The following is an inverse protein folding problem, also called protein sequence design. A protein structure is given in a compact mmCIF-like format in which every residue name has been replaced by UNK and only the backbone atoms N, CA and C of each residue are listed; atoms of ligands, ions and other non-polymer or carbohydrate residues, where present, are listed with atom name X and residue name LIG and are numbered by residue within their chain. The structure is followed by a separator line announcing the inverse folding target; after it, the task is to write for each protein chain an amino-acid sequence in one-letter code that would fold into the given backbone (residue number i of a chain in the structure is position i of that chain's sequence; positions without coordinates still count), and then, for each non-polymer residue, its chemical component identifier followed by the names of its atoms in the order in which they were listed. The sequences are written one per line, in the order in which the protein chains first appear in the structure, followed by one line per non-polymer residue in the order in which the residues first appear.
data_IF_471729134679
#
_entry.id   IF_471729134679
#
_cell.length_a   1.000
_cell.length_b   1.000
_cell.length_c   1.000
_cell.angle_alpha   90.00
_cell.angle_beta   90.00
_cell.angle_gamma   90.00
#
_symmetry.space_group_name_H-M   'P 1'
#
loop_
_entity.id
_entity.type
_entity.pdbx_description
1 polymer ?
#
# COMPACT_ATOMS: atom_id res chain seq x y z
N UNK A 1 3.81 -20.39 11.56
CA UNK A 1 5.13 -19.77 11.67
C UNK A 1 5.27 -17.87 11.82
N UNK A 2 6.30 -17.76 13.05
CA UNK A 2 6.16 -16.12 13.20
C UNK A 2 7.72 -15.57 12.93
N UNK A 3 8.10 -14.69 12.71
CA UNK A 3 8.96 -14.10 12.38
C UNK A 3 9.87 -13.15 13.66
N UNK A 4 11.01 -13.78 13.91
CA UNK A 4 11.27 -13.27 15.68
C UNK A 4 12.17 -11.35 15.56
N UNK A 5 12.64 -11.55 14.33
CA UNK A 5 13.43 -10.38 13.99
C UNK A 5 12.30 -8.83 13.65
N UNK A 6 12.34 -8.17 14.72
CA UNK A 6 12.02 -6.61 14.55
C UNK A 6 10.25 -7.32 14.49
N UNK A 7 9.58 -7.24 15.86
CA UNK A 7 7.99 -8.21 16.23
C UNK A 7 7.24 -6.80 15.86
N UNK A 8 7.68 -5.96 16.02
CA UNK A 8 6.60 -4.80 15.31
C UNK A 8 6.08 -4.74 14.26
N UNK A 9 6.61 -5.66 12.95
CA UNK A 9 6.41 -5.81 11.31
C UNK A 9 5.22 -7.19 11.50
N UNK A 10 4.64 -7.51 12.90
CA UNK A 10 3.48 -8.34 12.82
C UNK A 10 3.58 -9.45 12.30
N UNK A 11 4.72 -10.11 11.99
CA UNK A 11 5.04 -11.71 10.59
C UNK A 11 4.66 -12.85 11.46
N UNK A 12 3.13 -12.77 11.06
CA UNK A 12 3.08 -14.16 11.78
C UNK A 12 1.89 -15.44 10.69
N UNK A 13 2.60 -16.56 10.13
CA UNK A 13 1.61 -17.34 8.85
C UNK A 13 1.58 -18.34 9.03
N UNK A 14 0.36 -19.07 8.61
CA UNK A 14 0.04 -20.66 8.40
C UNK A 14 1.02 -20.97 7.37
N UNK A 15 1.94 -21.72 7.92
CA UNK A 15 3.00 -22.64 6.88
C UNK A 15 1.55 -23.18 5.90
N UNK A 16 1.43 -23.10 4.19
CA UNK A 16 0.94 -23.97 3.69
C UNK A 16 1.53 -25.10 3.05
N UNK A 17 2.88 -25.62 3.15
CA UNK A 17 3.64 -26.38 2.79
C UNK A 17 4.64 -26.42 3.87
N UNK A 18 5.19 -27.77 3.21
CA UNK A 18 6.05 -28.10 4.69
C UNK A 18 7.38 -27.98 4.04
N UNK A 19 8.44 -27.86 4.88
CA UNK A 19 9.50 -27.29 4.62
C UNK A 19 10.40 -26.97 5.22
N UNK A 20 12.01 -26.23 5.08
CA UNK A 20 12.85 -25.51 5.84
C UNK A 20 12.37 -24.22 5.57
N UNK A 21 12.36 -23.44 6.89
CA UNK A 21 12.76 -21.78 6.94
C UNK A 21 13.86 -21.10 7.40
N UNK A 22 14.23 -20.27 7.44
CA UNK A 22 15.31 -19.47 8.37
C UNK A 22 15.13 -19.52 9.89
N UNK A 23 16.38 -19.25 10.79
CA UNK A 23 16.39 -19.44 11.98
C UNK A 23 16.13 -18.39 12.88
N UNK A 24 15.52 -17.20 11.81
CA UNK A 24 15.10 -16.13 11.89
C UNK A 24 13.04 -16.23 12.32
N UNK A 25 13.26 -17.46 11.73
CA UNK A 25 11.30 -17.82 11.62
C UNK A 25 11.45 -18.86 13.01
N UNK A 26 10.26 -18.37 14.12
CA UNK A 26 10.02 -19.45 15.12
C UNK A 26 8.60 -20.63 14.57
N UNK A 27 8.26 -21.55 14.54
CA UNK A 27 7.56 -22.40 14.07
C UNK A 27 6.78 -22.65 15.02
N UNK A 28 5.82 -22.22 15.68
CA UNK A 28 4.53 -22.76 16.38
C UNK A 28 3.62 -24.06 16.09
N UNK A 29 3.38 -25.32 16.53
CA UNK A 29 2.48 -26.21 16.53
C UNK A 29 1.50 -25.97 17.57
N UNK A 30 0.15 -26.00 17.15
CA UNK A 30 -0.89 -26.17 17.83
C UNK A 30 -1.33 -27.41 18.38
N UNK A 31 -0.87 -27.59 20.03
CA UNK A 31 -2.05 -28.85 20.55
C UNK A 31 -3.51 -29.37 20.04
N UNK A 32 -3.62 -30.24 20.37
CA UNK A 32 -5.23 -30.32 20.38
C UNK A 32 -6.15 -29.47 21.37
N UNK A 33 -5.75 -28.60 21.59
CA UNK A 33 -6.50 -27.68 22.82
C UNK A 33 -6.94 -26.55 21.85
N UNK A 34 -6.16 -26.31 20.68
CA UNK A 34 -5.52 -24.85 20.07
C UNK A 34 -5.65 -25.07 18.46
N UNK A 35 -6.99 -24.41 18.02
CA UNK A 35 -6.97 -23.94 16.70
C UNK A 35 -5.81 -23.62 15.90
N UNK A 36 -5.23 -23.85 14.79
CA UNK A 36 -3.68 -23.60 14.29
C UNK A 36 -4.37 -21.65 13.79
N UNK A 37 -5.16 -21.35 13.00
CA UNK A 37 -5.85 -19.82 12.92
C UNK A 37 -5.79 -19.20 13.73
N UNK A 38 -6.96 -19.87 14.49
CA UNK A 38 -6.59 -18.61 16.36
C UNK A 38 -5.39 -18.14 16.51
N UNK A 39 -4.38 -19.68 16.97
CA UNK A 39 -3.37 -19.10 17.02
C UNK A 39 -2.94 -17.57 16.25
N UNK A 40 -2.73 -18.21 14.79
CA UNK A 40 -2.38 -16.97 14.24
C UNK A 40 -3.24 -15.62 14.21
N UNK A 41 -4.09 -15.73 14.55
CA UNK A 41 -4.60 -14.31 15.31
C UNK A 41 -4.33 -13.54 16.44
N UNK A 42 -4.29 -14.92 17.45
CA UNK A 42 -3.37 -14.79 18.96
C UNK A 42 -2.10 -13.66 18.48
N UNK A 43 -1.57 -14.28 17.62
CA UNK A 43 0.22 -13.64 17.53
C UNK A 43 0.02 -12.58 17.44
N UNK A 44 -1.23 -12.24 16.25
CA UNK A 44 -1.14 -10.72 15.48
C UNK A 44 -2.12 -9.99 16.84
N UNK A 45 -2.26 -10.12 17.66
CA UNK A 45 -3.20 -9.70 19.14
C UNK A 45 -2.37 -8.37 19.28
N UNK A 46 -2.75 -7.46 19.92
CA UNK A 46 -1.88 -6.47 20.24
C UNK A 46 -1.27 -6.85 21.73
N UNK A 47 -1.64 -7.41 22.60
CA UNK A 47 -1.31 -7.95 23.58
C UNK A 47 0.12 -9.00 23.53
N UNK A 48 -0.52 -9.33 22.45
CA UNK A 48 1.15 -10.82 22.24
C UNK A 48 2.21 -9.84 21.66
N UNK A 49 2.02 -8.74 20.25
CA UNK A 49 2.95 -8.17 19.66
C UNK A 49 3.76 -7.00 20.95
N UNK A 50 2.57 -6.66 21.56
CA UNK A 50 3.60 -5.37 22.51
C UNK A 50 4.32 -6.51 23.37
N UNK A 51 3.86 -7.46 23.94
CA UNK A 51 5.41 -8.46 25.04
C UNK A 51 5.84 -8.79 24.19
N UNK A 52 5.99 -8.96 23.06
CA UNK A 52 7.43 -9.46 22.00
C UNK A 52 7.97 -8.26 21.77
N UNK A 53 7.34 -6.98 21.72
CA UNK A 53 8.37 -5.96 21.39
C UNK A 53 8.88 -5.54 22.61
N UNK A 54 8.27 -5.88 23.61
CA UNK A 54 8.62 -5.17 25.42
C UNK A 54 10.12 -5.98 25.65
N UNK A 55 9.99 -7.34 25.04
CA UNK A 55 10.94 -8.51 25.49
C UNK A 55 12.20 -8.70 24.35
N UNK A 56 12.04 -8.13 23.66
CA UNK A 56 13.35 -7.98 22.30
C UNK A 56 14.60 -7.34 22.70
N UNK A 57 15.55 -7.94 22.36
CA UNK A 57 17.04 -7.99 22.19
C UNK A 57 17.63 -7.10 21.61
N UNK A 58 18.78 -6.23 21.18
CA UNK A 58 18.87 -5.67 19.94
C UNK A 58 18.52 -4.83 20.29
N UNK A 59 19.22 -3.38 19.32
CA UNK A 59 19.48 -1.64 18.51
C UNK A 59 18.77 -1.78 17.74
N UNK A 60 19.35 -2.23 16.54
CA UNK A 60 19.34 -2.28 15.06
C UNK A 60 18.57 -3.12 14.59
N UNK A 61 18.49 -4.11 15.16
CA UNK A 61 17.79 -5.11 14.75
C UNK A 61 17.02 -6.18 15.83
N UNK A 62 16.38 -5.69 16.14
CA UNK A 62 15.75 -6.58 17.87
C UNK A 62 15.35 -7.94 17.69
N UNK A 63 15.40 -8.38 18.45
CA UNK A 63 14.76 -10.34 18.42
C UNK A 63 14.19 -9.89 19.29
N UNK A 64 13.06 -11.33 19.17
CA UNK A 64 12.60 -11.77 20.20
C UNK A 64 13.03 -13.44 20.62
N UNK A 65 12.58 -14.27 21.68
CA UNK A 65 13.25 -15.05 21.87
C UNK A 65 12.06 -16.35 21.90
N UNK A 66 11.97 -17.56 22.31
CA UNK A 66 11.37 -18.66 22.36
C UNK A 66 11.46 -18.71 24.29
N UNK A 67 11.75 -18.44 25.00
CA UNK A 67 12.00 -17.96 26.45
C UNK A 67 11.00 -16.61 27.04
N UNK A 68 11.63 -15.73 26.10
CA UNK A 68 10.97 -14.46 26.10
C UNK A 68 9.56 -14.80 25.77
N UNK A 69 8.80 -15.27 24.16
CA UNK A 69 7.67 -15.27 24.36
C UNK A 69 6.83 -16.16 24.84
N UNK A 70 7.16 -17.34 25.47
CA UNK A 70 7.11 -18.69 26.24
C UNK A 70 6.27 -18.06 27.79
N UNK A 71 6.84 -16.12 28.27
CA UNK A 71 5.83 -15.84 29.11
C UNK A 71 5.06 -15.30 29.21
N UNK A 72 4.50 -14.97 27.64
CA UNK A 72 3.51 -14.75 27.25
C UNK A 72 2.10 -15.21 27.95
N UNK A 73 0.85 -14.24 28.98
CA UNK A 73 -0.09 -15.63 29.05
C UNK A 73 -0.78 -14.77 28.73
N UNK A 74 -2.10 -15.55 28.30
CA UNK A 74 -3.32 -15.52 27.97
C UNK A 74 -4.69 -16.48 28.45
N UNK A 75 -5.66 -16.09 28.37
CA UNK A 75 -6.93 -16.63 28.76
C UNK A 75 -7.60 -17.93 27.45
N UNK A 76 -7.36 -18.92 27.76
CA UNK A 76 -7.27 -19.93 26.48
C UNK A 76 -8.84 -20.08 26.09
N UNK A 77 -9.55 -20.30 25.73
CA UNK A 77 -11.21 -20.26 25.40
C UNK A 77 -11.16 -21.77 24.86
N UNK A 78 -12.69 -22.00 24.89
CA UNK A 78 -12.86 -23.77 24.27
C UNK A 78 -12.83 -23.61 23.12
N UNK A 79 -12.70 -24.73 22.14
CA UNK A 79 -12.39 -24.97 20.91
C UNK A 79 -13.91 -24.13 20.55
N UNK A 80 -14.55 -24.39 20.51
CA UNK A 80 -15.77 -24.14 20.14
C UNK A 80 -16.06 -22.17 20.33
N UNK A 81 -15.40 -22.07 21.14
CA UNK A 81 -15.37 -20.22 21.07
C UNK A 81 -14.12 -19.66 20.37
N UNK A 82 -13.04 -21.25 20.06
CA UNK A 82 -12.06 -20.30 18.98
C UNK A 82 -12.45 -20.48 17.81
N UNK A 83 -13.56 -21.54 17.31
CA UNK A 83 -14.12 -21.46 16.25
C UNK A 83 -14.68 -20.57 15.93
N UNK A 84 -15.65 -20.28 16.96
CA UNK A 84 -16.50 -18.23 16.50
C UNK A 84 -15.82 -16.98 16.50
N UNK A 85 -14.32 -17.38 17.50
CA UNK A 85 -13.78 -16.28 17.27
C UNK A 85 -12.69 -15.84 15.76
N UNK A 86 -12.75 -16.91 15.47
CA UNK A 86 -12.10 -17.35 13.93
C UNK A 86 -12.90 -16.90 13.08
N UNK A 87 -14.05 -17.44 12.77
CA UNK A 87 -15.29 -16.89 12.06
C UNK A 87 -15.45 -15.62 12.02
N UNK A 88 -15.33 -14.92 12.70
CA UNK A 88 -15.93 -13.48 13.02
C UNK A 88 -15.18 -12.40 12.49
N UNK A 89 -13.21 -12.93 12.93
CA UNK A 89 -12.06 -12.06 11.97
C UNK A 89 -11.84 -12.32 10.94
N UNK A 90 -12.51 -13.57 10.88
CA UNK A 90 -12.57 -14.19 9.10
C UNK A 90 -13.51 -13.51 7.65
N UNK A 91 -14.68 -13.05 8.56
CA UNK A 91 -15.72 -11.82 8.23
C UNK A 91 -15.25 -10.53 8.21
N UNK A 92 -14.71 -10.21 9.20
CA UNK A 92 -14.12 -8.97 9.28
C UNK A 92 -13.30 -8.73 7.98
N UNK A 93 -12.35 -9.49 7.85
CA UNK A 93 -11.33 -9.42 7.14
C UNK A 93 -12.28 -9.69 5.62
N UNK A 94 -12.28 -10.54 5.47
CA UNK A 94 -13.43 -10.34 3.57
C UNK A 94 -13.98 -9.26 3.55
N UNK A 95 -14.31 -8.42 4.47
CA UNK A 95 -15.26 -7.29 4.23
C UNK A 95 -14.18 -5.74 3.65
N UNK A 96 -13.01 -6.33 4.66
CA UNK A 96 -12.07 -5.13 4.60
C UNK A 96 -11.39 -5.61 2.77
N UNK A 97 -11.19 -6.69 2.71
CA UNK A 97 -10.49 -7.55 0.82
C UNK A 97 -11.63 -6.73 -0.14
N UNK A 98 -12.87 -7.14 -0.31
CA UNK A 98 -13.98 -6.11 -0.48
C UNK A 98 -13.56 -5.27 -0.79
N UNK A 99 -13.92 -4.31 0.26
CA UNK A 99 -13.41 -2.58 0.38
C UNK A 99 -12.46 -2.14 -0.63
N UNK A 100 -11.03 -2.78 -0.58
CA UNK A 100 -9.82 -2.82 -1.27
C UNK A 100 -9.86 -2.79 -2.62
N UNK A 101 -10.56 -4.24 -2.78
CA UNK A 101 -10.94 -4.56 -4.52
C UNK A 101 -11.72 -3.66 -5.19
N UNK A 102 -13.01 -3.00 -3.98
CA UNK A 102 -13.75 -1.92 -4.96
C UNK A 102 -12.87 -0.56 -5.43
N UNK A 103 -12.08 -0.37 -4.47
CA UNK A 103 -11.75 1.17 -4.38
C UNK A 103 -10.40 1.46 -5.92
N UNK A 104 -9.74 -0.18 -5.54
CA UNK A 104 -8.42 -0.03 -7.08
C UNK A 104 -9.92 -0.12 -7.96
N UNK A 105 -10.81 -0.84 -8.29
CA UNK A 105 -11.35 -0.62 -9.55
C UNK A 105 -12.08 0.56 -9.34
N UNK A 106 -12.76 1.30 -8.61
CA UNK A 106 -13.15 3.09 -8.68
C UNK A 106 -12.24 3.68 -9.34
N UNK A 107 -10.75 3.86 -8.51
CA UNK A 107 -9.55 4.38 -8.89
C UNK A 107 -9.42 4.47 -10.65
N UNK A 108 -9.20 2.89 -10.86
CA UNK A 108 -8.90 2.70 -12.57
C UNK A 108 -10.16 3.32 -13.46
N UNK A 109 -11.18 2.89 -12.34
CA UNK A 109 -12.49 3.65 -13.67
C UNK A 109 -12.12 5.17 -13.93
N UNK A 110 -12.06 5.89 -12.79
CA UNK A 110 -11.83 7.42 -12.43
C UNK A 110 -10.94 7.73 -13.25
N UNK A 111 -9.68 7.29 -13.46
CA UNK A 111 -8.51 7.46 -14.68
C UNK A 111 -8.81 7.55 -15.98
N UNK A 112 -9.76 6.51 -16.28
CA UNK A 112 -9.86 6.11 -17.29
C UNK A 112 -10.92 7.28 -18.17
N UNK A 113 -11.75 7.68 -17.36
CA UNK A 113 -13.02 8.88 -17.42
C UNK A 113 -12.30 10.00 -17.70
N UNK A 114 -11.99 10.51 -16.66
CA UNK A 114 -10.02 11.51 -17.03
C UNK A 114 -9.79 11.35 -17.98
N UNK A 115 -8.94 10.42 -18.67
CA UNK A 115 -8.38 10.24 -20.06
C UNK A 115 -9.60 10.27 -21.09
N UNK A 116 -10.98 9.92 -21.23
CA UNK A 116 -11.69 9.97 -21.91
C UNK A 116 -12.47 11.65 -22.38
N UNK A 117 -12.49 11.89 -20.90
CA UNK A 117 -13.05 13.51 -21.17
C UNK A 117 -11.58 14.40 -21.67
N UNK A 118 -10.10 14.06 -21.44
CA UNK A 118 -9.51 14.99 -21.89
C UNK A 118 -9.02 14.34 -23.71
N UNK A 119 -9.47 12.87 -23.75
CA UNK A 119 -8.77 12.53 -25.29
C UNK A 119 -10.71 13.12 -25.87
N UNK A 120 -11.58 13.48 -25.29
CA UNK A 120 -13.24 14.36 -26.18
C UNK A 120 -12.93 15.70 -26.18
N UNK A 121 -11.85 16.79 -25.08
CA UNK A 121 -11.40 17.78 -25.20
C UNK A 121 -10.62 18.03 -26.41
N UNK A 122 -9.93 17.37 -26.34
CA UNK A 122 -8.55 17.57 -27.53
C UNK A 122 -8.82 17.13 -28.74
N UNK A 123 -9.92 16.39 -29.17
CA UNK A 123 -10.44 16.57 -30.34
C UNK A 123 -11.95 16.77 -30.44
N UNK A 124 -12.20 18.34 -29.75
CA UNK A 124 -13.13 19.16 -30.38
C UNK A 124 -14.83 18.74 -29.67
N UNK A 125 -15.08 17.04 -29.64
CA UNK A 125 -16.11 16.63 -29.22
C UNK A 125 -17.05 16.93 -27.67
N UNK A 126 -16.61 17.41 -27.35
CA UNK A 126 -16.63 18.34 -25.60
C UNK A 126 -17.95 19.02 -25.69
N UNK A 127 -17.77 20.13 -27.29
CA UNK A 127 -19.33 20.71 -27.33
C UNK A 127 -19.51 20.33 -28.71
N UNK A 128 -20.95 21.09 -28.58
CA UNK A 128 -21.55 20.62 -30.33
C UNK A 128 -20.35 21.48 -31.13
N UNK A 129 -20.38 20.71 -32.59
CA UNK A 129 -19.54 22.18 -33.74
C UNK A 129 -20.31 22.81 -34.07
N UNK A 130 -19.95 24.02 -34.69
CA UNK A 130 -20.78 24.30 -36.05
C UNK A 130 -20.19 23.84 -37.07
N UNK A 131 -21.30 23.88 -37.77
CA UNK A 131 -21.09 23.29 -39.44
C UNK A 131 -20.21 24.10 -40.23
N UNK A 132 -20.45 25.42 -39.85
CA UNK A 132 -19.85 26.83 -40.22
C UNK A 132 -18.18 27.02 -39.68
N UNK A 133 -17.73 26.11 -39.13
CA UNK A 133 -16.20 26.16 -38.62
C UNK A 133 -15.51 26.02 -39.38
N UNK A 134 -13.84 26.87 -39.33
CA UNK A 134 -13.00 26.73 -40.94
C UNK A 134 -12.72 25.05 -40.34
N UNK A 135 -12.62 24.31 -41.19
CA UNK A 135 -11.75 23.41 -40.79
C UNK A 135 -10.22 23.52 -40.55
N UNK A 136 -9.43 22.56 -39.52
CA UNK A 136 -8.42 23.09 -38.52
C UNK A 136 -7.22 22.47 -39.31
N UNK A 137 -6.84 22.67 -40.58
CA UNK A 137 -6.06 22.37 -41.62
C UNK A 137 -5.91 24.02 -42.44
N UNK A 138 -6.77 24.24 -42.69
CA UNK A 138 -6.71 26.18 -42.98
C UNK A 138 -5.96 27.02 -41.73
N UNK A 139 -6.47 27.02 -40.69
CA UNK A 139 -5.55 27.20 -39.36
C UNK A 139 -4.55 27.17 -38.96
N UNK A 140 -4.24 25.65 -39.43
CA UNK A 140 -2.49 25.50 -39.46
C UNK A 140 -1.88 26.20 -40.64
N UNK A 141 -2.31 26.16 -41.60
CA UNK A 141 -1.92 26.82 -42.57
C UNK A 141 -1.51 28.25 -42.26
N UNK A 142 -2.29 28.55 -41.95
CA UNK A 142 -2.24 30.13 -41.31
C UNK A 142 -1.00 30.43 -40.56
N UNK A 143 -1.38 29.54 -39.30
CA UNK A 143 0.10 29.64 -38.32
C UNK A 143 1.13 29.17 -39.07
N UNK A 144 1.43 28.12 -39.38
CA UNK A 144 2.66 27.61 -40.42
C UNK A 144 3.06 29.16 -40.98
N UNK A 145 2.55 29.58 -42.24
CA UNK A 145 2.50 30.72 -42.68
C UNK A 145 3.30 31.69 -42.02
N UNK A 146 2.77 32.09 -40.54
CA UNK A 146 3.07 32.91 -40.14
C UNK A 146 4.55 32.99 -38.73
N UNK A 147 4.51 31.53 -38.42
CA UNK A 147 5.45 31.03 -37.57
C UNK A 147 6.99 31.19 -38.79
N UNK A 148 6.58 30.91 -40.07
CA UNK A 148 7.35 30.81 -41.37
C UNK A 148 8.07 32.71 -41.49
N UNK A 149 7.35 33.40 -41.32
CA UNK A 149 7.76 34.73 -41.31
C UNK A 149 8.17 35.56 -39.98
N UNK A 150 7.97 34.07 -38.86
CA UNK A 150 8.75 34.83 -37.60
C UNK A 150 9.84 34.08 -37.00
N UNK A 151 11.44 34.70 -37.49
CA UNK A 151 12.02 34.02 -37.58
C UNK A 151 12.58 33.73 -36.17
N UNK A 152 13.33 33.02 -35.86
CA UNK A 152 14.16 32.11 -34.54
C UNK A 152 14.75 33.04 -33.65
N UNK A 153 13.40 33.76 -32.72
CA UNK A 153 14.52 34.42 -32.00
C UNK A 153 14.98 33.38 -30.45
N UNK A 154 16.49 33.29 -30.72
CA UNK A 154 16.84 31.98 -29.65
C UNK A 154 16.33 32.80 -28.07
N UNK A 155 15.77 32.24 -27.34
CA UNK A 155 15.45 32.00 -26.07
C UNK A 155 16.57 31.59 -25.47
N UNK A 156 17.77 32.34 -25.15
CA UNK A 156 18.54 32.60 -23.91
C UNK A 156 18.27 31.39 -23.23
N UNK A 157 18.82 30.14 -22.81
CA UNK A 157 19.15 29.61 -21.44
C UNK A 157 19.00 29.79 -20.25
N UNK A 158 18.76 30.67 -19.55
CA UNK A 158 18.63 30.72 -18.21
C UNK A 158 18.54 29.64 -17.28
N UNK A 159 20.07 29.15 -16.73
CA UNK A 159 20.33 28.26 -16.20
C UNK A 159 18.99 28.21 -15.06
N UNK A 160 17.80 27.40 -15.00
CA UNK A 160 17.01 27.01 -13.52
C UNK A 160 18.15 26.39 -13.13
N UNK A 161 18.61 27.48 -12.05
CA UNK A 161 19.45 26.78 -10.83
C UNK A 161 18.35 26.05 -10.02
N UNK A 162 18.34 24.98 -9.72
CA UNK A 162 17.66 24.18 -8.75
C UNK A 162 17.81 24.62 -7.32
N UNK A 163 16.56 25.25 -7.13
CA UNK A 163 16.04 26.03 -5.49
C UNK A 163 16.67 24.73 -4.71
N UNK A 164 18.12 24.37 -4.17
CA UNK A 164 18.05 23.82 -2.75
C UNK A 164 17.72 24.85 -1.86
N UNK A 165 16.37 24.94 -1.26
CA UNK A 165 15.67 25.58 -0.07
C UNK A 165 16.31 24.19 0.94
N UNK A 166 17.24 24.12 1.61
CA UNK A 166 17.94 24.31 3.07
C UNK A 166 16.87 25.14 4.10
N UNK A 167 15.80 24.48 4.70
CA UNK A 167 15.28 25.48 5.62
C UNK A 167 15.54 25.13 6.70
N UNK A 168 17.31 25.74 7.14
CA UNK A 168 17.25 25.85 8.92
C UNK A 168 16.41 27.21 9.93
N UNK A 169 15.63 26.97 10.17
CA UNK A 169 15.41 27.80 10.95
C UNK A 169 16.07 27.58 12.80
N UNK A 170 16.40 28.70 13.15
CA UNK A 170 17.06 28.45 14.24
C UNK A 170 15.95 28.59 15.64
N UNK A 171 15.94 27.72 16.30
CA UNK A 171 15.67 27.20 17.61
C UNK A 171 16.35 27.96 18.58
N UNK A 172 16.03 29.06 19.44
CA UNK A 172 16.24 29.73 20.40
C UNK A 172 15.46 28.91 21.52
#
# INVERSE_FOLDING_TARGET
MYGRLNPHLDKAVIAEIEGICSTDILVFTANSKMIPRFLVYLLHSYPFRSHAMATASGITLPRTSWNALGEFTFTLPSLTEQEQIVSELERHLSVADQIEATLDAELKSAERLRQSILKHAFSGKLVPQDPNDEPVNVLLEKIQEEKGHQQPKRKKTTKIASPTKQLSLPFN
#
